data_IF_589957597042
#
_entry.id   IF_589957597042
#
_cell.length_a   1.000
_cell.length_b   1.000
_cell.length_c   1.000
_cell.angle_alpha   90.00
_cell.angle_beta   90.00
_cell.angle_gamma   90.00
#
_symmetry.space_group_name_H-M   'P 1'
#
loop_
_entity.id
_entity.type
_entity.pdbx_description
1 polymer ?
#
# COMPACT_ATOMS: atom_id res chain seq x y z
N UNK A 1 -70.16 10.70 26.26
CA UNK A 1 -68.61 10.62 26.03
C UNK A 1 -68.59 9.05 25.58
N UNK A 2 -68.90 9.18 24.50
CA UNK A 2 -67.94 8.41 22.72
C UNK A 2 -66.61 7.98 23.73
N UNK A 3 -66.13 7.02 22.47
CA UNK A 3 -66.32 5.83 22.09
C UNK A 3 -65.44 5.06 22.18
N UNK A 4 -65.84 3.83 22.37
CA UNK A 4 -65.10 2.53 22.33
C UNK A 4 -64.58 2.28 20.50
N UNK A 5 -63.17 2.02 20.02
CA UNK A 5 -63.61 1.63 18.49
C UNK A 5 -62.30 0.94 18.44
N UNK A 6 -62.53 -0.29 18.48
CA UNK A 6 -61.75 -1.42 17.13
C UNK A 6 -60.58 -1.84 16.56
N UNK A 7 -59.82 -2.78 17.27
CA UNK A 7 -58.77 -3.12 16.63
C UNK A 7 -58.91 -3.44 15.19
N UNK A 8 -58.04 -2.98 14.54
CA UNK A 8 -58.39 -3.15 12.95
C UNK A 8 -56.95 -4.11 13.07
N UNK A 9 -57.59 -5.24 11.93
CA UNK A 9 -56.47 -6.01 11.26
C UNK A 9 -55.59 -5.74 10.18
N UNK A 10 -54.43 -5.78 10.04
CA UNK A 10 -53.73 -5.24 9.09
C UNK A 10 -53.24 -6.67 8.79
N UNK A 11 -53.45 -6.88 7.94
CA UNK A 11 -52.88 -9.01 6.92
C UNK A 11 -51.71 -8.01 6.12
N UNK A 12 -50.76 -7.66 5.88
CA UNK A 12 -49.50 -7.50 4.96
C UNK A 12 -48.63 -8.48 4.82
N UNK A 13 -48.38 -9.02 3.30
CA UNK A 13 -47.84 -9.98 2.83
C UNK A 13 -46.46 -9.90 3.30
N UNK A 14 -46.07 -10.89 3.27
CA UNK A 14 -44.27 -11.07 2.99
C UNK A 14 -44.47 -10.99 1.50
N UNK A 15 -43.93 -9.92 1.28
CA UNK A 15 -43.22 -9.61 -0.04
C UNK A 15 -41.91 -10.21 -0.52
N UNK A 16 -41.67 -11.15 -1.04
CA UNK A 16 -40.32 -11.48 -1.64
C UNK A 16 -40.31 -10.42 -2.51
N UNK A 17 -39.32 -9.96 -2.27
CA UNK A 17 -38.40 -8.67 -3.34
C UNK A 17 -37.82 -9.63 -3.82
N UNK A 18 -37.72 -10.10 -5.46
CA UNK A 18 -36.83 -10.90 -6.20
C UNK A 18 -35.43 -10.58 -5.66
N UNK A 19 -34.92 -11.22 -6.18
CA UNK A 19 -33.14 -10.93 -6.11
C UNK A 19 -32.96 -9.63 -7.13
N UNK A 20 -32.82 -8.56 -5.84
CA UNK A 20 -31.57 -7.79 -6.90
C UNK A 20 -30.24 -8.26 -7.16
N UNK A 21 -30.26 -8.66 -8.35
CA UNK A 21 -28.66 -8.67 -8.93
C UNK A 21 -27.29 -7.46 -8.24
N UNK A 22 -27.38 -7.63 -7.17
CA UNK A 22 -26.36 -6.72 -6.87
C UNK A 22 -25.47 -6.73 -7.47
N UNK A 23 -24.98 -5.73 -7.76
CA UNK A 23 -23.74 -5.88 -8.83
C UNK A 23 -22.86 -6.15 -8.44
N UNK A 24 -22.40 -7.12 -8.80
CA UNK A 24 -20.85 -7.61 -8.81
C UNK A 24 -19.78 -6.83 -8.28
N UNK A 25 -19.49 -7.48 -6.40
CA UNK A 25 -18.54 -6.65 -5.88
C UNK A 25 -17.65 -7.37 -6.83
N UNK A 26 -16.51 -6.91 -7.12
CA UNK A 26 -15.42 -7.26 -7.51
C UNK A 26 -14.52 -7.84 -6.42
N UNK A 27 -14.64 -8.81 -5.89
CA UNK A 27 -14.47 -9.80 -5.20
C UNK A 27 -13.33 -10.04 -5.76
N UNK A 28 -12.48 -9.30 -6.13
CA UNK A 28 -10.81 -9.58 -7.12
C UNK A 28 -10.24 -10.21 -5.06
N UNK A 29 -10.35 -11.33 -5.62
CA UNK A 29 -9.43 -12.19 -4.91
C UNK A 29 -8.28 -12.20 -5.17
N UNK A 30 -7.54 -11.39 -5.35
CA UNK A 30 -6.06 -11.16 -6.37
C UNK A 30 -5.79 -12.75 -6.12
N UNK A 31 -6.25 -13.65 -6.98
CA UNK A 31 -5.58 -15.10 -7.20
C UNK A 31 -3.75 -14.88 -7.68
N UNK A 32 -3.06 -15.93 -6.99
CA UNK A 32 -2.14 -15.98 -7.07
C UNK A 32 -1.76 -15.95 -8.92
N UNK A 33 -0.60 -15.17 -9.27
CA UNK A 33 -0.18 -14.95 -10.73
C UNK A 33 0.34 -16.61 -11.07
N UNK A 34 0.05 -17.06 -12.08
CA UNK A 34 0.23 -18.28 -12.96
C UNK A 34 2.03 -18.29 -13.23
N UNK A 35 2.32 -16.98 -13.66
CA UNK A 35 3.72 -16.98 -14.15
C UNK A 35 4.24 -15.21 -13.41
N UNK A 36 5.61 -15.03 -13.78
CA UNK A 36 6.46 -13.50 -13.52
C UNK A 36 5.96 -12.45 -14.33
N UNK A 37 5.77 -13.17 -15.71
CA UNK A 37 5.63 -12.57 -16.52
C UNK A 37 5.31 -10.90 -16.47
N UNK A 38 4.16 -10.16 -15.26
CA UNK A 38 3.68 -9.14 -15.02
C UNK A 38 4.32 -8.85 -13.54
N UNK A 39 5.68 -9.37 -13.07
CA UNK A 39 6.27 -9.20 -12.19
C UNK A 39 6.91 -7.47 -12.46
N UNK A 40 6.50 -6.56 -11.12
CA UNK A 40 5.93 -6.69 -10.22
C UNK A 40 4.27 -6.52 -10.02
N UNK A 41 3.93 -6.07 -10.63
CA UNK A 41 2.65 -5.21 -10.91
C UNK A 41 1.40 -6.18 -10.43
N UNK A 42 1.57 -7.58 -11.34
CA UNK A 42 0.38 -8.89 -11.40
C UNK A 42 0.34 -9.23 -9.65
N UNK A 43 1.71 -9.29 -9.02
CA UNK A 43 1.57 -9.19 -7.71
C UNK A 43 1.20 -8.47 -6.54
N UNK A 44 1.25 -7.28 -7.04
CA UNK A 44 0.31 -6.35 -6.76
C UNK A 44 1.06 -5.20 -5.53
N UNK A 45 2.67 -5.15 -6.30
CA UNK A 45 3.47 -4.08 -5.75
C UNK A 45 4.52 -3.10 -6.72
N UNK A 46 4.64 -2.21 -6.48
CA UNK A 46 5.64 -1.66 -7.15
C UNK A 46 6.82 -1.36 -6.84
N UNK A 47 8.31 -1.08 -7.84
CA UNK A 47 9.52 -0.81 -7.31
C UNK A 47 9.73 0.24 -7.96
N UNK A 48 10.77 0.98 -7.24
CA UNK A 48 11.02 2.42 -7.53
C UNK A 48 13.05 2.41 -6.93
N UNK A 49 13.68 3.40 -7.31
CA UNK A 49 15.10 3.28 -7.39
C UNK A 49 15.81 3.26 -8.44
N UNK A 50 17.28 3.79 -8.41
CA UNK A 50 18.38 4.32 -9.44
C UNK A 50 19.07 3.50 -9.52
N UNK A 51 19.26 2.37 -8.20
CA UNK A 51 20.24 1.40 -8.03
C UNK A 51 20.28 0.42 -7.30
N UNK A 52 19.99 0.65 -5.83
CA UNK A 52 19.40 -0.07 -5.01
C UNK A 52 17.73 -0.13 -5.48
N UNK A 53 16.35 -1.25 -5.61
CA UNK A 53 15.30 -1.19 -5.73
C UNK A 53 14.22 -1.36 -4.38
N UNK A 54 13.50 -0.26 -4.18
CA UNK A 54 12.92 -0.69 -2.81
C UNK A 54 11.22 -0.71 -3.39
N UNK A 55 10.65 -1.48 -2.91
CA UNK A 55 9.16 -1.56 -2.31
C UNK A 55 8.53 -0.01 -2.30
N UNK A 56 7.75 0.61 -3.26
CA UNK A 56 7.02 1.78 -3.36
C UNK A 56 5.42 1.71 -2.54
N UNK A 57 5.16 0.71 -3.25
CA UNK A 57 3.38 0.40 -2.39
C UNK A 57 3.48 -1.19 -2.60
N UNK A 58 2.22 -1.95 -1.84
CA UNK A 58 1.94 -2.92 -1.90
C UNK A 58 0.51 -3.05 -1.50
N UNK A 59 -0.21 -3.46 -2.78
CA UNK A 59 -2.28 -3.32 -2.69
C UNK A 59 -2.18 -4.74 -1.54
N UNK A 60 -3.36 -4.34 -1.16
CA UNK A 60 -3.99 -4.85 0.42
C UNK A 60 -4.93 -6.07 -0.40
N UNK A 61 -4.60 -7.36 0.13
CA UNK A 61 -5.28 -8.20 0.14
C UNK A 61 -3.86 -9.17 -1.27
N UNK A 62 -2.98 -8.94 -1.91
CA UNK A 62 -2.25 -9.18 -2.95
C UNK A 62 -1.33 -10.25 -2.50
N UNK A 63 -0.76 -10.80 -3.35
CA UNK A 63 0.26 -11.89 -3.00
C UNK A 63 1.57 -11.09 -2.16
N UNK A 64 1.70 -10.05 -2.55
CA UNK A 64 2.97 -9.24 -2.14
C UNK A 64 2.40 -9.21 -0.44
N UNK A 65 1.04 -8.40 -0.32
CA UNK A 65 1.09 -8.50 0.98
C UNK A 65 0.69 -9.64 1.87
N UNK A 66 0.40 -10.76 1.28
CA UNK A 66 0.32 -12.01 2.25
C UNK A 66 1.80 -12.31 2.17
N UNK A 67 2.53 -12.05 1.41
CA UNK A 67 3.69 -12.51 1.79
C UNK A 67 4.99 -11.81 3.27
N UNK A 68 3.40 -10.48 3.31
CA UNK A 68 4.42 -9.56 4.27
C UNK A 68 5.36 -8.60 3.84
N UNK A 69 5.51 -8.30 2.29
CA UNK A 69 5.92 -7.24 1.61
C UNK A 69 5.39 -5.50 2.21
N UNK A 70 6.36 -4.74 2.09
CA UNK A 70 5.61 -3.57 3.20
C UNK A 70 6.39 -2.93 2.03
N UNK A 71 6.02 -1.10 1.85
CA UNK A 71 6.48 -0.27 1.20
C UNK A 71 7.44 0.15 1.97
N UNK A 72 8.96 0.67 1.48
CA UNK A 72 10.15 1.40 1.55
C UNK A 72 10.92 0.12 2.18
N UNK A 73 10.97 -1.35 1.99
CA UNK A 73 11.56 -1.81 2.00
C UNK A 73 12.60 -2.26 1.18
N UNK A 74 13.64 -2.47 1.00
CA UNK A 74 14.60 -2.33 0.28
C UNK A 74 14.85 -4.10 -0.28
N UNK A 75 14.85 -4.32 -1.64
CA UNK A 75 15.30 -6.19 -2.29
C UNK A 75 16.65 -5.83 -1.96
N UNK A 76 16.96 -6.95 -1.75
CA UNK A 76 18.36 -7.31 -1.26
C UNK A 76 18.66 -9.03 -2.08
N UNK A 77 17.50 -10.03 -2.37
CA UNK A 77 17.90 -10.70 -3.11
C UNK A 77 16.53 -11.49 -3.45
N UNK A 78 17.12 -12.27 -4.73
CA UNK A 78 15.76 -13.01 -5.32
C UNK A 78 16.39 -14.09 -5.74
N UNK A 79 15.72 -15.12 -5.41
CA UNK A 79 15.97 -16.66 -5.84
C UNK A 79 17.57 -17.27 -5.11
N UNK A 80 18.30 -15.94 -4.15
CA UNK A 80 19.44 -16.42 -3.22
C UNK A 80 20.21 -15.61 -4.27
N UNK A 81 19.99 -15.07 -5.23
CA UNK A 81 20.83 -14.30 -5.79
C UNK A 81 21.36 -12.93 -5.31
N UNK A 82 22.44 -12.33 -4.64
CA UNK A 82 22.51 -10.55 -4.66
C UNK A 82 21.92 -10.03 -5.24
N UNK A 83 20.99 -8.87 -5.30
CA UNK A 83 20.48 -8.03 -6.29
C UNK A 83 20.43 -6.21 -5.65
N UNK A 84 20.98 -6.04 -4.65
CA UNK A 84 21.40 -5.14 -3.41
C UNK A 84 21.31 -3.81 -4.25
N UNK A 85 22.12 -3.89 -5.32
CA UNK A 85 22.52 -3.13 -6.25
C UNK A 85 21.67 -2.37 -7.51
N UNK A 86 21.11 -3.57 -8.04
CA UNK A 86 19.79 -3.50 -9.13
C UNK A 86 18.83 -2.92 -9.22
N UNK A 87 18.85 -2.02 -10.36
CA UNK A 87 17.78 -1.44 -10.36
C UNK A 87 16.48 -1.61 -10.98
N UNK A 88 15.09 -0.81 -10.73
CA UNK A 88 13.81 -1.59 -10.74
C UNK A 88 13.61 -2.86 -12.09
N UNK A 89 14.55 -1.63 -13.74
CA UNK A 89 14.21 -2.66 -14.58
C UNK A 89 14.97 -3.79 -14.59
N UNK A 90 16.34 -3.77 -14.32
CA UNK A 90 16.70 -5.41 -14.27
C UNK A 90 16.72 -6.00 -13.36
N UNK A 91 16.48 -5.55 -12.35
CA UNK A 91 15.63 -6.57 -11.23
C UNK A 91 14.21 -7.18 -11.85
N UNK A 92 13.43 -6.72 -12.06
CA UNK A 92 11.79 -7.26 -12.60
C UNK A 92 12.72 -7.98 -13.91
N UNK A 93 13.57 -7.78 -14.72
CA UNK A 93 13.92 -8.80 -15.35
C UNK A 93 14.72 -9.95 -15.07
N UNK A 94 14.82 -9.86 -14.03
CA UNK A 94 15.73 -11.10 -13.34
C UNK A 94 14.48 -12.06 -12.76
N UNK A 95 13.71 -11.51 -12.19
CA UNK A 95 12.09 -12.04 -11.84
C UNK A 95 11.33 -12.82 -12.15
N UNK A 96 11.47 -12.12 -14.04
CA UNK A 96 10.51 -12.71 -15.21
C UNK A 96 11.32 -13.95 -15.41
N UNK A 97 12.55 -14.12 -15.62
CA UNK A 97 12.97 -15.14 -15.84
C UNK A 97 13.04 -16.50 -14.59
N UNK A 98 12.40 -16.27 -13.67
CA UNK A 98 12.84 -17.07 -12.77
C UNK A 98 11.69 -18.42 -12.95
N UNK A 99 12.03 -19.48 -12.32
CA UNK A 99 11.30 -20.66 -12.55
C UNK A 99 9.90 -20.80 -11.76
N UNK A 100 10.16 -20.06 -10.43
CA UNK A 100 9.40 -20.71 -9.60
C UNK A 100 8.40 -19.16 -9.48
N UNK A 101 7.21 -19.26 -9.29
CA UNK A 101 5.89 -18.33 -9.25
C UNK A 101 5.33 -18.62 -7.86
N UNK A 102 5.35 -17.65 -6.95
CA UNK A 102 6.54 -16.37 -7.25
C UNK A 102 7.87 -16.79 -6.53
N UNK A 103 8.53 -15.80 -7.43
CA UNK A 103 10.37 -15.91 -6.84
C UNK A 103 10.05 -15.27 -5.51
N UNK A 104 11.02 -15.99 -4.67
CA UNK A 104 11.75 -16.06 -3.34
C UNK A 104 12.26 -14.71 -3.51
N UNK A 105 11.70 -13.93 -2.48
CA UNK A 105 12.59 -12.46 -2.41
C UNK A 105 12.84 -11.97 -0.98
N UNK A 106 14.47 -11.70 -0.81
CA UNK A 106 15.25 -11.40 0.54
C UNK A 106 14.65 -9.93 0.44
N UNK A 107 14.54 -9.16 1.57
CA UNK A 107 13.73 -7.57 1.81
C UNK A 107 14.44 -7.39 3.17
N UNK A 108 14.84 -6.04 3.45
CA UNK A 108 15.00 -5.30 4.62
C UNK A 108 14.40 -4.13 4.79
N UNK A 109 13.31 -4.09 5.95
CA UNK A 109 13.00 -2.36 5.88
C UNK A 109 14.38 -1.67 6.36
N UNK A 110 14.24 -0.18 5.66
CA UNK A 110 14.43 0.84 5.66
C UNK A 110 13.83 2.02 6.15
N UNK A 111 12.45 2.13 6.54
CA UNK A 111 11.67 2.67 7.09
C UNK A 111 12.35 3.08 8.59
N UNK A 112 12.23 4.16 8.79
CA UNK A 112 12.24 5.07 9.94
C UNK A 112 11.23 5.64 10.62
N UNK A 113 10.37 5.39 11.97
CA UNK A 113 9.33 6.18 11.93
C UNK A 113 9.54 7.48 12.48
N UNK A 114 9.37 8.56 12.96
CA UNK A 114 9.39 9.45 13.13
C UNK A 114 8.39 10.72 13.65
N UNK A 115 8.45 10.67 15.04
CA UNK A 115 7.55 11.84 16.14
C UNK A 115 7.96 13.27 15.66
N UNK A 116 7.31 14.22 15.34
CA UNK A 116 7.93 15.49 15.12
C UNK A 116 6.13 16.19 16.19
N UNK A 117 6.44 16.67 17.26
CA UNK A 117 5.99 17.23 17.91
C UNK A 117 5.85 18.51 16.95
N UNK A 118 4.16 19.22 17.78
CA UNK A 118 3.85 20.59 16.48
C UNK A 118 4.34 21.54 17.18
N UNK A 119 5.26 22.72 16.63
CA UNK A 119 5.76 23.77 17.35
C UNK A 119 4.39 24.59 18.19
N UNK A 120 4.81 25.96 18.65
CA UNK A 120 4.39 26.89 19.19
C UNK A 120 3.23 27.06 18.36
N UNK A 121 3.52 27.57 17.45
CA UNK A 121 2.67 28.01 15.96
C UNK A 121 1.42 26.71 15.37
N UNK A 122 1.52 25.34 15.73
CA UNK A 122 0.69 24.48 15.09
C UNK A 122 1.75 24.05 13.89
N UNK A 123 3.07 24.43 13.38
CA UNK A 123 3.35 24.11 12.38
C UNK A 123 4.66 22.89 12.89
N UNK A 124 5.25 22.52 11.44
CA UNK A 124 6.66 21.51 11.86
C UNK A 124 7.24 22.13 11.28
N UNK A 125 7.36 22.51 10.03
CA UNK A 125 8.53 23.86 9.06
C UNK A 125 9.17 22.71 8.61
N UNK A 126 7.93 21.65 7.73
CA UNK A 126 8.90 21.39 6.43
C UNK A 126 7.68 21.01 5.30
N UNK A 127 7.38 21.10 3.86
CA UNK A 127 6.92 20.80 3.20
C UNK A 127 6.58 19.62 2.47
N UNK A 128 5.89 18.84 2.13
CA UNK A 128 5.88 17.65 1.10
C UNK A 128 5.14 17.42 0.02
N UNK A 129 5.40 17.47 -0.94
CA UNK A 129 4.82 17.03 -2.56
C UNK A 129 4.91 15.63 -3.06
N UNK A 130 4.06 15.02 -3.87
CA UNK A 130 3.91 14.31 -4.68
C UNK A 130 2.95 13.33 -4.13
N UNK A 131 2.38 12.13 -4.30
CA UNK A 131 1.80 11.36 -4.35
C UNK A 131 2.07 10.07 -3.78
N UNK A 132 2.75 9.26 -3.75
CA UNK A 132 3.50 8.35 -2.92
C UNK A 132 5.14 7.64 -3.50
N UNK A 133 5.64 7.32 -3.03
CA UNK A 133 6.15 7.90 -1.53
C UNK A 133 5.92 9.55 -1.32
N UNK A 134 5.92 10.13 -0.61
CA UNK A 134 5.51 11.91 -0.65
C UNK A 134 6.86 12.16 -0.16
N UNK A 135 7.58 13.43 -1.08
CA UNK A 135 8.90 14.17 -0.59
C UNK A 135 9.05 15.28 0.02
N UNK A 136 9.75 15.07 0.87
CA UNK A 136 9.64 16.27 1.95
C UNK A 136 10.90 17.35 0.71
N UNK A 137 10.49 18.52 0.40
CA UNK A 137 10.53 19.59 -0.80
C UNK A 137 11.64 20.29 0.40
N UNK A 138 11.25 20.91 1.23
CA UNK A 138 12.12 22.09 2.36
C UNK A 138 11.72 21.27 3.58
N UNK A 139 12.48 21.23 4.48
CA UNK A 139 12.56 21.08 5.70
C UNK A 139 13.27 22.64 6.44
N UNK A 140 13.07 23.30 7.19
CA UNK A 140 14.10 24.51 7.75
C UNK A 140 14.68 24.02 9.21
N UNK A 141 15.81 23.90 9.22
CA UNK A 141 16.60 23.72 9.87
C UNK A 141 16.12 23.58 11.49
N UNK A 142 15.76 24.95 12.29
CA UNK A 142 15.75 25.34 13.47
C UNK A 142 13.86 24.84 13.22
N UNK A 143 13.09 24.20 12.67
CA UNK A 143 11.61 23.59 13.03
C UNK A 143 11.73 22.91 13.98
N UNK A 144 10.70 22.34 14.40
CA UNK A 144 10.15 20.68 14.89
C UNK A 144 11.17 19.73 13.86
N UNK A 145 10.24 19.33 12.59
CA UNK A 145 10.88 18.72 12.11
C UNK A 145 12.38 18.64 11.67
N UNK A 146 13.08 20.03 11.51
CA UNK A 146 14.47 19.96 11.39
C UNK A 146 15.57 19.12 13.19
N UNK A 147 14.64 19.79 13.34
CA UNK A 147 15.27 19.37 15.22
C UNK A 147 15.21 17.77 14.98
N UNK A 148 14.14 17.48 14.66
CA UNK A 148 13.49 15.95 14.84
C UNK A 148 14.53 15.07 13.69
N UNK A 149 15.48 15.31 12.88
CA UNK A 149 16.28 14.92 11.81
C UNK A 149 15.38 14.62 10.49
N UNK A 150 14.32 15.22 10.20
CA UNK A 150 13.53 15.42 9.36
C UNK A 150 14.87 16.42 7.99
N UNK A 151 14.78 15.91 6.38
CA UNK A 151 16.10 16.38 5.89
C UNK A 151 15.26 17.09 4.42
N UNK A 152 15.55 17.70 3.86
CA UNK A 152 14.77 17.93 2.51
C UNK A 152 15.06 16.49 1.76
N UNK A 153 14.64 16.08 0.50
CA UNK A 153 14.80 14.89 -0.10
C UNK A 153 14.37 13.47 0.67
N UNK A 154 13.87 13.80 1.71
CA UNK A 154 13.92 12.20 2.41
C UNK A 154 12.45 12.14 1.85
N UNK A 155 12.27 10.34 1.51
CA UNK A 155 11.09 9.96 1.63
C UNK A 155 10.03 9.72 2.37
N UNK A 156 8.65 9.71 2.49
CA UNK A 156 7.81 9.16 3.20
C UNK A 156 6.72 8.43 2.95
N UNK A 157 6.81 7.20 3.63
CA UNK A 157 5.46 6.87 3.29
C UNK A 157 4.52 7.21 4.27
N UNK A 158 3.49 7.03 4.24
CA UNK A 158 1.82 7.05 5.04
C UNK A 158 1.50 6.24 5.67
#
# INVERSE_FOLDING_TARGET
MRRFLKSQKGRFSLRQSKSGTRSASKDFVLSMPLSNQGWPEEFGFRLGGSGPSYILSVEEGSSANMAGLQAGDQVLEIEGQDVSALNPQALAALAQKQKNVPPSIGVVSRIQQLDIPPGPDGRFGFTIVGDCPLLVEDCQPNSPAGRSGLRAGTLCWR
#
